data_IF_799308631129
#
_entry.id   IF_799308631129
#
_cell.length_a   1.000
_cell.length_b   1.000
_cell.length_c   1.000
_cell.angle_alpha   90.00
_cell.angle_beta   90.00
_cell.angle_gamma   90.00
#
_symmetry.space_group_name_H-M   'P 1'
#
loop_
_entity.id
_entity.type
_entity.pdbx_description
1 polymer ?
#
# COMPACT_ATOMS: atom_id res chain seq x y z
N UNK A 1 -17.44 18.99 0.62
CA UNK A 1 -16.27 19.18 -0.30
C UNK A 1 -15.09 18.61 -0.78
N UNK A 2 -15.09 17.74 -1.90
CA UNK A 2 -14.15 16.67 -2.21
C UNK A 2 -12.93 17.35 -2.77
N UNK A 3 -11.96 16.61 -2.20
CA UNK A 3 -10.13 17.67 -2.86
C UNK A 3 -9.86 16.40 -3.95
N UNK A 4 -9.72 17.45 -4.87
CA UNK A 4 -9.00 16.06 -5.99
C UNK A 4 -7.56 15.32 -5.67
N UNK A 5 -7.22 15.26 -4.33
CA UNK A 5 -6.65 13.80 -3.76
C UNK A 5 -7.67 12.82 -3.27
N UNK A 6 -8.90 13.50 -3.05
CA UNK A 6 -9.65 12.69 -2.50
C UNK A 6 -10.32 11.96 -3.92
N UNK A 7 -10.71 12.99 -5.10
CA UNK A 7 -11.14 12.31 -6.32
C UNK A 7 -10.27 11.48 -7.00
N UNK A 8 -8.68 11.59 -7.29
CA UNK A 8 -7.83 10.68 -7.76
C UNK A 8 -7.91 9.00 -7.13
N UNK A 9 -8.01 9.29 -5.87
CA UNK A 9 -8.04 8.03 -4.82
C UNK A 9 -9.06 6.90 -5.55
N UNK A 10 -10.33 7.73 -5.79
CA UNK A 10 -11.52 7.34 -5.91
C UNK A 10 -11.17 6.52 -8.00
N UNK A 11 -10.86 7.54 -8.53
CA UNK A 11 -10.16 6.96 -9.43
C UNK A 11 -8.96 5.51 -10.05
N UNK A 12 -8.77 5.65 -8.99
CA UNK A 12 -7.59 4.58 -8.47
C UNK A 12 -8.41 3.43 -8.05
N UNK A 13 -9.61 3.40 -7.26
CA UNK A 13 -10.18 2.61 -6.68
C UNK A 13 -10.87 2.14 -7.73
N UNK A 14 -11.32 2.59 -8.67
CA UNK A 14 -12.14 2.19 -9.95
C UNK A 14 -11.14 1.73 -10.84
N UNK A 15 -9.93 1.70 -11.15
CA UNK A 15 -8.92 1.19 -11.79
C UNK A 15 -8.79 2.20 -12.99
N UNK A 16 -9.81 3.52 -12.89
CA UNK A 16 -9.43 3.92 -14.68
C UNK A 16 -7.96 4.96 -14.58
N UNK A 17 -7.19 4.75 -13.29
CA UNK A 17 -6.09 5.67 -13.25
C UNK A 17 -4.66 4.68 -12.74
N UNK A 18 -3.36 4.33 -13.06
CA UNK A 18 -2.38 3.50 -12.27
C UNK A 18 -2.34 4.63 -11.00
N UNK A 19 -1.42 3.85 -9.85
CA UNK A 19 -0.85 4.09 -8.68
C UNK A 19 0.17 5.28 -9.14
N UNK A 20 0.93 4.83 -10.25
CA UNK A 20 1.98 6.14 -10.65
C UNK A 20 1.77 7.31 -11.15
N UNK A 21 0.49 7.20 -11.66
CA UNK A 21 -0.69 8.47 -11.98
C UNK A 21 -1.31 9.47 -11.23
N UNK A 22 -1.83 8.33 -10.25
CA UNK A 22 -2.08 8.76 -8.66
C UNK A 22 -1.42 9.22 -8.39
N UNK A 23 -0.43 9.25 -8.18
CA UNK A 23 1.49 9.79 -6.92
C UNK A 23 1.62 10.82 -7.96
N UNK A 24 1.58 10.72 -9.73
CA UNK A 24 2.00 12.34 -10.48
C UNK A 24 1.53 13.18 -10.28
N UNK A 25 0.36 13.34 -9.79
CA UNK A 25 -0.71 14.12 -10.14
C UNK A 25 -1.24 14.69 -8.65
N UNK A 26 -0.31 13.97 -7.61
CA UNK A 26 -1.78 13.96 -6.32
C UNK A 26 -1.11 16.03 -5.68
N UNK A 27 -1.76 16.52 -5.15
CA UNK A 27 -1.27 17.65 -4.68
C UNK A 27 -0.48 17.35 -3.33
N UNK A 28 -1.22 16.33 -2.62
CA UNK A 28 -0.82 15.87 -1.27
C UNK A 28 0.11 14.33 -1.39
N UNK A 29 1.47 14.31 -2.05
CA UNK A 29 1.71 12.20 -2.28
C UNK A 29 1.69 11.58 -1.06
N UNK A 30 1.76 11.91 0.10
CA UNK A 30 1.07 11.57 1.37
C UNK A 30 -0.18 11.02 1.76
N UNK A 31 -1.08 12.05 1.36
CA UNK A 31 -2.49 11.96 1.44
C UNK A 31 -2.94 10.91 0.41
N UNK A 32 -2.44 10.71 -0.77
CA UNK A 32 -2.80 10.40 -2.09
C UNK A 32 -2.06 8.51 -1.33
N UNK A 33 -0.93 8.70 -1.71
CA UNK A 33 -0.47 7.05 -0.84
C UNK A 33 -1.19 6.54 -0.14
N UNK A 34 -1.73 7.19 1.11
CA UNK A 34 -2.16 6.34 2.12
C UNK A 34 -4.09 6.09 1.86
N UNK A 35 -4.29 6.86 0.96
CA UNK A 35 -5.60 6.48 0.38
C UNK A 35 -5.62 5.41 -0.51
N UNK A 36 -4.21 5.17 -0.95
CA UNK A 36 -4.07 3.86 -2.54
C UNK A 36 -4.11 3.31 -1.42
N UNK A 37 -3.24 2.98 -0.43
CA UNK A 37 -2.52 1.80 0.77
C UNK A 37 -4.05 1.24 1.15
N UNK A 38 -4.84 1.65 1.51
CA UNK A 38 -6.42 1.82 2.17
C UNK A 38 -7.25 1.30 1.29
N UNK A 39 -6.98 1.18 -0.37
CA UNK A 39 -7.99 1.29 -1.23
C UNK A 39 -7.26 -0.86 -1.58
N UNK A 40 -6.38 -0.76 -1.68
CA UNK A 40 -5.56 -2.05 -1.31
C UNK A 40 -5.85 -2.57 -0.30
N UNK A 41 -5.62 -2.57 0.59
CA UNK A 41 -6.23 -2.92 1.96
C UNK A 41 -7.90 -3.31 1.87
N UNK A 42 -8.86 -2.91 1.29
CA UNK A 42 -9.86 -3.24 1.21
C UNK A 42 -10.37 -3.92 0.24
N UNK A 43 -9.57 -4.12 -0.84
CA UNK A 43 -9.98 -5.44 -2.36
C UNK A 43 -9.26 -6.46 -1.65
N UNK A 44 -8.08 -6.56 -0.41
CA UNK A 44 -7.34 -7.40 0.25
C UNK A 44 -6.38 -8.12 -0.91
N UNK A 45 -5.70 -6.98 -1.48
CA UNK A 45 -4.62 -7.13 -2.43
C UNK A 45 -3.19 -6.80 -1.14
N UNK A 46 -2.43 -7.85 -1.73
CA UNK A 46 -1.53 -7.97 -0.71
C UNK A 46 -0.21 -6.45 -0.93
N UNK A 47 -0.42 -5.72 -0.02
CA UNK A 47 0.20 -4.01 0.14
C UNK A 47 2.18 -4.21 0.10
N UNK A 48 2.42 -5.64 0.33
CA UNK A 48 3.35 -5.99 0.35
C UNK A 48 3.74 -7.38 -0.48
N UNK A 49 5.05 -7.69 -1.27
CA UNK A 49 5.58 -8.99 -1.52
C UNK A 49 6.08 -9.48 -0.03
N UNK A 50 6.15 -8.85 0.93
CA UNK A 50 6.66 -9.33 2.10
C UNK A 50 5.78 -10.81 2.19
N UNK A 51 6.17 -12.43 1.75
CA UNK A 51 5.49 -13.26 2.39
C UNK A 51 4.80 -13.36 3.53
N UNK A 52 4.68 -14.86 4.59
CA UNK A 52 4.16 -15.34 5.38
C UNK A 52 5.90 -14.55 6.49
N UNK A 53 5.06 -13.65 7.24
CA UNK A 53 6.74 -13.23 8.34
C UNK A 53 6.34 -13.74 9.33
N UNK A 54 7.38 -14.75 9.39
CA UNK A 54 7.36 -15.76 10.66
C UNK A 54 8.49 -15.33 11.51
N UNK A 55 8.03 -15.38 13.37
CA UNK A 55 9.56 -15.16 14.15
C UNK A 55 10.42 -16.10 13.98
N UNK A 56 11.61 -16.04 13.51
CA UNK A 56 12.93 -16.73 13.69
C UNK A 56 13.19 -17.70 14.98
N UNK A 57 12.67 -18.73 14.55
CA UNK A 57 12.79 -20.07 16.29
C UNK A 57 14.52 -20.10 16.54
N UNK A 58 14.86 -20.13 15.40
CA UNK A 58 16.70 -20.04 15.64
C UNK A 58 17.35 -18.70 16.06
N UNK A 59 16.71 -17.89 15.89
CA UNK A 59 17.23 -16.39 16.46
C UNK A 59 18.01 -16.24 17.88
N UNK A 60 19.34 -16.20 18.36
CA UNK A 60 19.72 -16.51 19.03
C UNK A 60 20.88 -17.92 19.62
N UNK A 61 19.85 -18.91 19.11
CA UNK A 61 20.30 -20.16 19.48
C UNK A 61 21.92 -20.41 18.51
N UNK A 62 22.79 -21.01 19.85
CA UNK A 62 24.47 -21.16 19.55
C UNK A 62 24.21 -23.05 18.87
N UNK A 63 23.97 -23.22 17.54
CA UNK A 63 24.19 -24.70 17.02
C UNK A 63 24.94 -25.45 17.76
N UNK A 64 24.78 -26.37 18.77
CA UNK A 64 25.90 -27.56 18.79
C UNK A 64 26.13 -28.62 18.13
N UNK A 65 26.80 -28.39 17.57
CA UNK A 65 27.30 -30.26 16.62
C UNK A 65 27.25 -30.97 17.13
#
# INVERSE_FOLDING_TARGET
MITFDDYIVELYQRGLVSEDTAKAYASNRGVVGRGIDSVKSAKGEATTTLGKLEVDKGYGKVRRF
#
